data_IF_556916546679
#
_entry.id   IF_556916546679
#
_cell.length_a   1.000
_cell.length_b   1.000
_cell.length_c   1.000
_cell.angle_alpha   90.00
_cell.angle_beta   90.00
_cell.angle_gamma   90.00
#
_symmetry.space_group_name_H-M   'P 1'
#
loop_
_entity.id
_entity.type
_entity.pdbx_description
1 polymer ?
2 non-polymer ?
#
# COMPACT_ATOMS: atom_id res chain seq x y z
N UNK A 3 -5.00 -14.07 11.46
CA UNK A 3 -6.44 -14.39 11.52
C UNK A 3 -6.88 -15.30 10.37
N UNK A 4 -7.96 -16.07 10.60
CA UNK A 4 -8.63 -16.82 9.55
C UNK A 4 -9.84 -16.04 9.04
N UNK A 5 -10.51 -15.30 9.93
CA UNK A 5 -11.58 -14.40 9.53
C UNK A 5 -11.02 -13.17 8.82
N UNK A 6 -11.66 -12.77 7.71
CA UNK A 6 -11.20 -11.68 6.86
C UNK A 6 -11.88 -10.36 7.22
N UNK A 7 -11.07 -9.31 7.44
CA UNK A 7 -11.54 -7.97 7.80
C UNK A 7 -11.91 -7.20 6.54
N UNK A 8 -12.65 -6.09 6.67
CA UNK A 8 -13.02 -5.31 5.50
C UNK A 8 -11.75 -4.81 4.80
N UNK A 9 -10.82 -4.33 5.64
CA UNK A 9 -9.50 -3.84 5.27
C UNK A 9 -8.82 -4.82 4.31
N UNK A 10 -8.80 -6.10 4.71
CA UNK A 10 -8.16 -7.19 3.98
C UNK A 10 -8.90 -7.53 2.67
N UNK A 11 -10.24 -7.55 2.72
CA UNK A 11 -11.07 -7.76 1.54
C UNK A 11 -10.73 -6.71 0.48
N UNK A 12 -10.67 -5.45 0.90
CA UNK A 12 -10.38 -4.35 0.01
C UNK A 12 -9.01 -4.51 -0.64
N UNK A 13 -8.01 -4.94 0.14
CA UNK A 13 -6.67 -5.12 -0.40
C UNK A 13 -6.70 -6.16 -1.50
N UNK A 14 -7.47 -7.22 -1.32
CA UNK A 14 -7.51 -8.26 -2.32
C UNK A 14 -8.22 -7.72 -3.56
N UNK A 15 -9.36 -7.07 -3.38
CA UNK A 15 -10.01 -6.51 -4.55
C UNK A 15 -8.96 -5.78 -5.38
N UNK A 16 -8.08 -5.02 -4.70
CA UNK A 16 -7.05 -4.25 -5.36
C UNK A 16 -6.08 -5.18 -6.09
N UNK A 17 -5.67 -6.27 -5.42
CA UNK A 17 -4.70 -7.20 -5.98
C UNK A 17 -5.34 -7.98 -7.14
N UNK A 18 -6.63 -8.32 -7.05
CA UNK A 18 -7.32 -8.98 -8.15
C UNK A 18 -7.25 -8.10 -9.40
N UNK A 19 -7.50 -6.80 -9.23
CA UNK A 19 -7.41 -5.85 -10.33
C UNK A 19 -6.00 -5.88 -10.91
N UNK A 20 -4.99 -5.79 -10.04
CA UNK A 20 -3.60 -5.67 -10.46
C UNK A 20 -3.18 -6.90 -11.27
N UNK A 21 -3.57 -8.09 -10.78
CA UNK A 21 -3.17 -9.34 -11.40
C UNK A 21 -3.98 -9.63 -12.66
N UNK A 22 -5.18 -9.05 -12.72
CA UNK A 22 -6.15 -9.43 -13.73
C UNK A 22 -6.69 -10.83 -13.47
N UNK A 23 -7.04 -11.12 -12.21
CA UNK A 23 -7.63 -12.40 -11.85
C UNK A 23 -8.90 -12.14 -11.04
N UNK A 24 -9.89 -13.03 -11.14
CA UNK A 24 -11.11 -12.91 -10.35
C UNK A 24 -10.72 -12.73 -8.89
N UNK A 25 -11.67 -12.23 -8.11
CA UNK A 25 -11.48 -12.06 -6.68
C UNK A 25 -11.34 -13.44 -6.06
N UNK A 26 -12.14 -14.40 -6.53
CA UNK A 26 -12.09 -15.76 -6.00
C UNK A 26 -10.67 -16.30 -6.18
N UNK A 27 -10.08 -16.07 -7.35
CA UNK A 27 -8.74 -16.54 -7.62
C UNK A 27 -7.73 -15.81 -6.74
N UNK A 28 -7.91 -14.51 -6.53
CA UNK A 28 -6.96 -13.73 -5.74
C UNK A 28 -6.98 -14.15 -4.26
N UNK A 29 -8.17 -14.44 -3.73
CA UNK A 29 -8.36 -14.97 -2.38
C UNK A 29 -7.51 -16.21 -2.18
N UNK A 30 -7.72 -17.15 -3.09
CA UNK A 30 -7.09 -18.45 -2.99
C UNK A 30 -5.58 -18.24 -3.09
N UNK A 31 -5.17 -17.43 -4.05
CA UNK A 31 -3.75 -17.22 -4.25
C UNK A 31 -3.11 -16.56 -3.02
N UNK A 32 -3.81 -15.60 -2.40
CA UNK A 32 -3.32 -14.95 -1.20
C UNK A 32 -3.31 -15.90 0.00
N UNK A 33 -4.33 -16.76 0.12
CA UNK A 33 -4.39 -17.66 1.26
C UNK A 33 -3.34 -18.76 1.14
N UNK A 34 -3.08 -19.25 -0.08
CA UNK A 34 -2.05 -20.24 -0.30
C UNK A 34 -0.70 -19.66 0.13
N UNK A 35 -0.45 -18.41 -0.25
CA UNK A 35 0.82 -17.79 0.07
C UNK A 35 0.94 -17.48 1.57
N UNK A 36 -0.13 -16.96 2.19
CA UNK A 36 -0.18 -16.77 3.64
C UNK A 36 0.14 -18.07 4.38
N UNK A 37 -0.48 -19.17 3.95
CA UNK A 37 -0.31 -20.46 4.60
C UNK A 37 1.13 -20.92 4.45
N UNK A 38 1.64 -20.80 3.22
CA UNK A 38 2.94 -21.33 2.85
C UNK A 38 4.04 -20.69 3.69
N UNK A 39 3.95 -19.36 3.87
CA UNK A 39 5.02 -18.57 4.47
C UNK A 39 4.74 -18.29 5.94
N UNK A 40 3.49 -18.50 6.38
CA UNK A 40 3.09 -18.16 7.74
C UNK A 40 3.19 -16.66 8.00
N UNK A 41 2.59 -15.86 7.10
CA UNK A 41 2.56 -14.41 7.19
C UNK A 41 1.11 -13.93 7.24
N UNK A 42 0.91 -12.63 7.52
CA UNK A 42 -0.41 -12.04 7.54
C UNK A 42 -1.00 -12.04 6.13
N UNK A 43 -2.33 -11.94 6.07
CA UNK A 43 -3.01 -11.81 4.80
C UNK A 43 -2.56 -10.53 4.11
N UNK A 44 -2.36 -9.44 4.87
CA UNK A 44 -1.96 -8.17 4.28
C UNK A 44 -0.60 -8.36 3.61
N UNK A 45 0.31 -9.06 4.30
CA UNK A 45 1.65 -9.27 3.78
C UNK A 45 1.61 -10.15 2.53
N UNK A 46 0.73 -11.15 2.53
CA UNK A 46 0.58 -11.99 1.35
C UNK A 46 0.14 -11.15 0.15
N UNK A 47 -0.80 -10.23 0.37
CA UNK A 47 -1.31 -9.40 -0.71
C UNK A 47 -0.22 -8.45 -1.20
N UNK A 48 0.57 -7.95 -0.26
CA UNK A 48 1.74 -7.14 -0.57
C UNK A 48 2.70 -7.88 -1.49
N UNK A 49 3.03 -9.12 -1.12
CA UNK A 49 3.96 -9.91 -1.92
C UNK A 49 3.45 -10.10 -3.35
N UNK A 50 2.15 -10.42 -3.50
CA UNK A 50 1.58 -10.55 -4.83
C UNK A 50 1.77 -9.25 -5.61
N UNK A 51 1.58 -8.09 -4.95
CA UNK A 51 1.73 -6.78 -5.55
C UNK A 51 3.18 -6.49 -5.94
N UNK A 52 4.12 -6.87 -5.07
CA UNK A 52 5.53 -6.68 -5.34
C UNK A 52 5.93 -7.51 -6.55
N UNK A 53 5.51 -8.78 -6.62
CA UNK A 53 5.89 -9.60 -7.76
C UNK A 53 5.36 -8.98 -9.05
N UNK A 54 4.14 -8.45 -9.01
CA UNK A 54 3.56 -7.81 -10.19
C UNK A 54 4.39 -6.60 -10.60
N UNK A 55 4.82 -5.79 -9.63
CA UNK A 55 5.62 -4.61 -9.92
C UNK A 55 7.00 -5.00 -10.46
N UNK A 56 7.59 -6.06 -9.92
CA UNK A 56 8.89 -6.53 -10.37
C UNK A 56 8.81 -7.17 -11.76
N UNK A 57 7.66 -7.76 -12.08
CA UNK A 57 7.50 -8.56 -13.29
C UNK A 57 8.14 -9.95 -13.15
N UNK A 58 8.28 -10.44 -11.91
CA UNK A 58 8.81 -11.77 -11.66
C UNK A 58 7.68 -12.68 -11.18
N UNK A 59 7.96 -13.98 -11.16
CA UNK A 59 7.06 -14.91 -10.48
C UNK A 59 7.06 -14.60 -8.99
N UNK A 60 6.03 -15.10 -8.30
CA UNK A 60 5.90 -14.93 -6.86
C UNK A 60 7.05 -15.66 -6.17
N UNK A 61 7.36 -16.89 -6.60
CA UNK A 61 8.48 -17.58 -6.00
C UNK A 61 9.71 -16.68 -6.10
N UNK A 62 10.02 -16.20 -7.31
CA UNK A 62 11.22 -15.41 -7.53
C UNK A 62 11.21 -14.22 -6.58
N UNK A 63 10.07 -13.54 -6.45
CA UNK A 63 10.00 -12.40 -5.53
C UNK A 63 10.31 -12.86 -4.11
N UNK A 64 9.77 -14.01 -3.69
CA UNK A 64 10.00 -14.54 -2.35
C UNK A 64 11.48 -14.88 -2.20
N UNK A 65 12.07 -15.52 -3.22
CA UNK A 65 13.48 -15.86 -3.15
C UNK A 65 14.31 -14.60 -2.92
N UNK A 66 14.02 -13.53 -3.67
CA UNK A 66 14.77 -12.29 -3.55
C UNK A 66 14.59 -11.69 -2.16
N UNK A 67 13.35 -11.73 -1.66
CA UNK A 67 13.02 -11.12 -0.38
C UNK A 67 13.73 -11.85 0.76
N UNK A 68 13.76 -13.19 0.71
CA UNK A 68 14.38 -13.99 1.76
C UNK A 68 15.89 -13.77 1.75
N UNK A 69 16.49 -13.67 0.56
CA UNK A 69 17.92 -13.42 0.47
C UNK A 69 18.26 -12.03 1.02
N UNK A 70 17.42 -11.04 0.72
CA UNK A 70 17.67 -9.68 1.15
C UNK A 70 17.48 -9.53 2.67
N UNK A 71 16.52 -10.27 3.25
CA UNK A 71 16.33 -10.29 4.69
C UNK A 71 17.62 -10.72 5.38
N UNK A 72 18.20 -11.82 4.89
CA UNK A 72 19.40 -12.37 5.50
C UNK A 72 20.54 -11.38 5.31
N UNK A 73 20.63 -10.80 4.11
CA UNK A 73 21.74 -9.92 3.78
C UNK A 73 21.78 -8.69 4.69
N UNK A 74 20.62 -8.08 4.96
CA UNK A 74 20.57 -6.81 5.67
C UNK A 74 20.13 -6.99 7.12
N UNK A 75 19.67 -8.20 7.47
CA UNK A 75 19.21 -8.51 8.81
C UNK A 75 17.87 -7.85 9.14
N UNK A 76 17.05 -7.60 8.11
CA UNK A 76 15.80 -6.85 8.24
C UNK A 76 14.62 -7.81 8.19
N UNK A 77 13.42 -7.30 8.47
CA UNK A 77 12.23 -8.13 8.45
C UNK A 77 11.86 -8.45 7.00
N UNK A 78 10.96 -9.42 6.84
CA UNK A 78 10.43 -9.71 5.52
C UNK A 78 9.70 -8.48 4.97
N UNK A 79 8.91 -7.83 5.82
CA UNK A 79 8.18 -6.62 5.45
C UNK A 79 9.12 -5.58 4.86
N UNK A 80 10.25 -5.35 5.55
CA UNK A 80 11.22 -4.36 5.12
C UNK A 80 11.83 -4.79 3.80
N UNK A 81 12.23 -6.06 3.68
CA UNK A 81 12.80 -6.53 2.43
C UNK A 81 11.84 -6.31 1.27
N UNK A 82 10.56 -6.63 1.48
CA UNK A 82 9.56 -6.45 0.43
C UNK A 82 9.42 -4.98 0.03
N UNK A 83 9.34 -4.11 1.04
CA UNK A 83 9.22 -2.70 0.78
C UNK A 83 10.47 -2.19 0.05
N UNK A 84 11.65 -2.75 0.33
CA UNK A 84 12.87 -2.34 -0.37
C UNK A 84 12.76 -2.73 -1.84
N UNK A 85 12.30 -3.96 -2.11
CA UNK A 85 12.16 -4.42 -3.48
C UNK A 85 11.14 -3.57 -4.25
N UNK A 86 10.06 -3.20 -3.57
CA UNK A 86 8.99 -2.41 -4.16
C UNK A 86 9.48 -1.01 -4.49
N UNK A 87 10.13 -0.38 -3.50
CA UNK A 87 10.67 0.96 -3.68
C UNK A 87 11.70 0.91 -4.81
N UNK A 88 12.55 -0.12 -4.85
CA UNK A 88 13.50 -0.23 -5.95
C UNK A 88 12.80 -0.46 -7.29
N UNK A 89 11.71 -1.26 -7.34
CA UNK A 89 11.03 -1.50 -8.61
C UNK A 89 10.39 -0.20 -9.10
N UNK A 90 9.80 0.57 -8.17
CA UNK A 90 9.15 1.84 -8.51
C UNK A 90 10.19 2.87 -8.95
N UNK A 91 11.37 2.87 -8.30
CA UNK A 91 12.43 3.82 -8.60
C UNK A 91 13.13 3.44 -9.90
N UNK A 92 13.12 2.15 -10.27
CA UNK A 92 13.89 1.66 -11.40
C UNK A 92 15.39 1.72 -11.13
N UNK A 93 15.80 1.25 -9.95
CA UNK A 93 17.19 1.30 -9.54
C UNK A 93 17.48 0.02 -8.78
N UNK A 94 18.69 -0.11 -8.22
CA UNK A 94 19.07 -1.31 -7.50
C UNK A 94 18.47 -1.25 -6.10
N UNK A 95 18.40 -2.41 -5.44
CA UNK A 95 17.95 -2.44 -4.06
C UNK A 95 18.99 -1.71 -3.20
N UNK A 96 20.26 -1.71 -3.62
CA UNK A 96 21.29 -1.10 -2.80
C UNK A 96 21.07 0.41 -2.77
N UNK A 97 20.86 0.97 -3.96
CA UNK A 97 20.56 2.38 -4.13
C UNK A 97 19.30 2.76 -3.36
N UNK A 98 18.24 1.95 -3.48
CA UNK A 98 17.00 2.25 -2.79
C UNK A 98 17.23 2.30 -1.27
N UNK A 99 18.07 1.40 -0.73
CA UNK A 99 18.27 1.32 0.70
C UNK A 99 19.12 2.51 1.14
N UNK A 100 20.10 2.87 0.30
CA UNK A 100 20.96 4.02 0.54
C UNK A 100 20.09 5.26 0.72
N UNK A 101 19.18 5.51 -0.23
CA UNK A 101 18.32 6.69 -0.16
C UNK A 101 17.43 6.62 1.09
N UNK A 102 16.92 5.42 1.41
CA UNK A 102 15.98 5.27 2.51
C UNK A 102 16.68 5.58 3.83
N UNK A 103 17.94 5.17 3.93
CA UNK A 103 18.68 5.32 5.17
C UNK A 103 19.01 6.79 5.41
N UNK A 104 19.32 7.53 4.33
CA UNK A 104 19.64 8.95 4.44
C UNK A 104 18.40 9.69 4.91
N UNK A 105 17.27 9.34 4.30
CA UNK A 105 16.00 10.00 4.58
C UNK A 105 15.51 9.62 5.98
N UNK A 106 15.74 8.36 6.38
CA UNK A 106 15.38 7.88 7.72
C UNK A 106 16.02 8.78 8.77
N UNK A 107 17.31 9.09 8.58
CA UNK A 107 18.07 9.81 9.58
C UNK A 107 17.64 11.28 9.57
N UNK A 108 17.36 11.81 8.38
CA UNK A 108 17.01 13.21 8.22
C UNK A 108 15.68 13.51 8.92
N UNK A 109 14.67 12.66 8.68
CA UNK A 109 13.32 12.96 9.14
C UNK A 109 13.07 12.36 10.52
N UNK A 110 13.98 11.50 11.01
CA UNK A 110 13.76 10.79 12.26
C UNK A 110 12.58 9.82 12.18
N UNK A 111 12.49 9.11 11.06
CA UNK A 111 11.42 8.15 10.81
C UNK A 111 12.04 6.77 10.66
N UNK A 112 11.18 5.75 10.58
CA UNK A 112 11.58 4.37 10.37
C UNK A 112 12.02 4.15 8.93
N UNK A 113 12.73 3.03 8.70
CA UNK A 113 13.17 2.69 7.36
C UNK A 113 11.94 2.41 6.51
N UNK A 114 10.93 1.74 7.09
CA UNK A 114 9.69 1.43 6.39
C UNK A 114 8.99 2.72 5.95
N UNK A 115 8.91 3.69 6.86
CA UNK A 115 8.31 4.97 6.53
C UNK A 115 9.12 5.66 5.42
N UNK A 116 10.45 5.59 5.50
CA UNK A 116 11.29 6.20 4.48
C UNK A 116 11.07 5.54 3.11
N UNK A 117 10.96 4.21 3.09
CA UNK A 117 10.74 3.49 1.84
C UNK A 117 9.38 3.83 1.24
N UNK A 118 8.36 3.94 2.10
CA UNK A 118 7.04 4.37 1.66
C UNK A 118 7.13 5.76 1.04
N UNK A 119 7.88 6.68 1.67
CA UNK A 119 8.00 8.04 1.14
C UNK A 119 8.61 7.98 -0.26
N UNK A 120 9.66 7.17 -0.44
CA UNK A 120 10.31 7.08 -1.74
C UNK A 120 9.30 6.57 -2.77
N UNK A 121 8.54 5.53 -2.42
CA UNK A 121 7.57 4.97 -3.35
C UNK A 121 6.47 5.98 -3.69
N UNK A 122 6.02 6.72 -2.68
CA UNK A 122 4.98 7.72 -2.82
C UNK A 122 5.45 8.82 -3.77
N UNK A 123 6.67 9.33 -3.57
CA UNK A 123 7.19 10.38 -4.44
C UNK A 123 7.16 9.90 -5.90
N UNK A 124 7.57 8.65 -6.14
CA UNK A 124 7.53 8.07 -7.48
C UNK A 124 6.09 8.04 -8.00
N UNK A 125 5.15 7.67 -7.13
CA UNK A 125 3.74 7.55 -7.50
C UNK A 125 3.17 8.92 -7.88
N UNK A 126 3.64 9.98 -7.20
CA UNK A 126 3.19 11.35 -7.44
C UNK A 126 3.95 12.02 -8.59
N UNK A 127 5.07 11.44 -9.03
CA UNK A 127 5.92 12.08 -10.02
C UNK A 127 6.60 13.35 -9.49
N UNK A 128 7.02 13.34 -8.22
CA UNK A 128 7.75 14.47 -7.64
C UNK A 128 9.06 14.00 -7.02
N UNK A 129 9.88 14.97 -6.60
CA UNK A 129 11.02 14.64 -5.76
C UNK A 129 10.51 14.22 -4.38
N UNK A 130 11.38 13.57 -3.61
CA UNK A 130 11.07 13.22 -2.24
C UNK A 130 10.91 14.48 -1.39
N UNK A 131 11.78 15.47 -1.61
CA UNK A 131 11.74 16.69 -0.81
C UNK A 131 10.38 17.36 -0.97
N UNK A 132 9.86 17.38 -2.20
CA UNK A 132 8.55 17.95 -2.46
C UNK A 132 7.46 17.11 -1.77
N UNK A 133 7.54 15.78 -1.88
CA UNK A 133 6.50 14.92 -1.32
C UNK A 133 6.46 15.06 0.20
N UNK A 134 7.65 15.15 0.81
CA UNK A 134 7.74 15.32 2.25
C UNK A 134 7.15 16.67 2.65
N UNK A 135 7.47 17.72 1.90
CA UNK A 135 6.96 19.04 2.22
C UNK A 135 5.44 19.02 2.22
N UNK A 136 4.84 18.40 1.20
CA UNK A 136 3.39 18.40 1.03
C UNK A 136 2.71 17.50 2.06
N UNK A 137 3.38 16.39 2.42
CA UNK A 137 2.84 15.49 3.43
C UNK A 137 2.90 16.14 4.82
N UNK A 138 3.99 16.84 5.12
CA UNK A 138 4.13 17.46 6.43
C UNK A 138 3.13 18.60 6.57
N UNK A 139 2.83 19.31 5.47
CA UNK A 139 1.82 20.35 5.53
C UNK A 139 0.48 19.75 5.96
N UNK A 140 0.12 18.61 5.37
CA UNK A 140 -1.13 17.94 5.71
C UNK A 140 -1.10 17.45 7.16
N UNK A 141 0.03 16.88 7.58
CA UNK A 141 0.12 16.34 8.93
C UNK A 141 -0.25 17.43 9.93
N UNK A 142 0.31 18.64 9.74
CA UNK A 142 0.14 19.72 10.70
C UNK A 142 -1.26 20.33 10.56
N UNK A 143 -1.73 20.47 9.32
CA UNK A 143 -3.00 21.12 9.05
C UNK A 143 -4.18 20.29 9.57
N UNK A 144 -4.11 18.96 9.45
CA UNK A 144 -5.26 18.09 9.69
C UNK A 144 -5.11 17.29 10.98
N UNK A 145 -3.88 17.23 11.52
CA UNK A 145 -3.58 16.41 12.67
C UNK A 145 -3.71 14.92 12.36
N UNK A 146 -3.10 14.51 11.24
CA UNK A 146 -3.04 13.11 10.83
C UNK A 146 -1.59 12.66 10.93
N UNK A 147 -1.34 11.36 10.85
CA UNK A 147 0.02 10.85 10.82
C UNK A 147 0.68 11.22 9.49
N UNK A 148 2.01 11.13 9.47
CA UNK A 148 2.75 11.30 8.23
C UNK A 148 2.32 10.22 7.24
N UNK A 149 2.07 9.00 7.75
CA UNK A 149 1.63 7.91 6.89
C UNK A 149 0.32 8.29 6.22
N UNK A 150 -0.63 8.79 7.01
CA UNK A 150 -1.95 9.07 6.49
C UNK A 150 -1.87 10.23 5.50
N UNK A 151 -1.06 11.24 5.82
CA UNK A 151 -0.88 12.36 4.92
C UNK A 151 -0.43 11.85 3.56
N UNK A 152 0.54 10.93 3.57
CA UNK A 152 1.01 10.39 2.30
C UNK A 152 -0.12 9.68 1.59
N UNK A 153 -0.91 8.90 2.33
CA UNK A 153 -1.99 8.15 1.73
C UNK A 153 -2.96 9.11 1.03
N UNK A 154 -3.21 10.27 1.66
CA UNK A 154 -4.12 11.25 1.10
C UNK A 154 -3.58 11.76 -0.24
N UNK A 155 -2.29 12.10 -0.28
CA UNK A 155 -1.67 12.55 -1.52
C UNK A 155 -1.92 11.54 -2.64
N UNK A 156 -1.68 10.26 -2.33
CA UNK A 156 -1.75 9.21 -3.33
C UNK A 156 -3.19 8.99 -3.77
N UNK A 157 -4.14 8.96 -2.82
CA UNK A 157 -5.54 8.79 -3.15
C UNK A 157 -5.98 9.91 -4.10
N UNK A 158 -5.55 11.16 -3.81
CA UNK A 158 -5.93 12.30 -4.64
C UNK A 158 -5.44 12.11 -6.08
N UNK A 159 -4.21 11.61 -6.22
CA UNK A 159 -3.67 11.31 -7.53
C UNK A 159 -4.50 10.26 -8.27
N UNK A 160 -4.87 9.16 -7.58
CA UNK A 160 -5.69 8.11 -8.19
C UNK A 160 -7.06 8.67 -8.59
N UNK A 161 -7.62 9.57 -7.78
CA UNK A 161 -8.95 10.12 -8.04
C UNK A 161 -8.90 11.14 -9.18
N UNK A 162 -7.72 11.72 -9.42
CA UNK A 162 -7.59 12.84 -10.34
C UNK A 162 -8.20 14.12 -9.76
N UNK A 163 -7.96 14.35 -8.47
CA UNK A 163 -8.46 15.54 -7.79
C UNK A 163 -7.36 16.18 -6.95
N UNK A 164 -7.72 17.32 -6.34
CA UNK A 164 -6.90 17.94 -5.32
C UNK A 164 -6.99 17.14 -4.03
N UNK A 165 -6.06 17.40 -3.11
CA UNK A 165 -6.11 16.78 -1.79
C UNK A 165 -7.33 17.29 -1.02
N UNK A 166 -7.79 18.52 -1.27
CA UNK A 166 -8.96 19.03 -0.58
C UNK A 166 -10.19 18.19 -0.93
N UNK A 167 -10.36 17.88 -2.21
CA UNK A 167 -11.47 17.06 -2.67
C UNK A 167 -11.41 15.66 -2.07
N UNK A 168 -10.21 15.08 -2.03
CA UNK A 168 -10.03 13.73 -1.54
C UNK A 168 -10.39 13.66 -0.06
N UNK A 169 -9.89 14.63 0.72
CA UNK A 169 -10.18 14.68 2.14
C UNK A 169 -11.68 14.89 2.37
N UNK A 170 -12.29 15.79 1.61
CA UNK A 170 -13.72 16.04 1.77
C UNK A 170 -14.50 14.73 1.62
N UNK A 171 -14.17 13.94 0.58
CA UNK A 171 -14.89 12.70 0.33
C UNK A 171 -14.59 11.65 1.41
N UNK A 172 -13.32 11.58 1.86
CA UNK A 172 -12.92 10.62 2.88
C UNK A 172 -13.69 10.86 4.18
N UNK A 173 -13.83 12.13 4.56
CA UNK A 173 -14.46 12.44 5.83
C UNK A 173 -15.96 12.19 5.75
N UNK A 174 -16.56 12.43 4.58
CA UNK A 174 -17.94 12.06 4.33
C UNK A 174 -18.15 10.55 4.52
N UNK A 175 -17.24 9.73 3.97
CA UNK A 175 -17.31 8.29 4.10
C UNK A 175 -17.22 7.86 5.56
N UNK A 176 -16.32 8.49 6.33
CA UNK A 176 -16.21 8.22 7.76
C UNK A 176 -17.55 8.46 8.45
N UNK A 177 -18.16 9.62 8.17
CA UNK A 177 -19.39 9.96 8.85
C UNK A 177 -20.52 9.03 8.40
N UNK A 178 -20.58 8.72 7.11
CA UNK A 178 -21.70 7.96 6.59
C UNK A 178 -21.61 6.49 6.97
N UNK A 179 -20.42 5.90 6.84
CA UNK A 179 -20.27 4.46 6.94
C UNK A 179 -19.67 4.06 8.29
N UNK A 180 -19.21 5.04 9.08
CA UNK A 180 -18.59 4.78 10.38
C UNK A 180 -17.26 4.04 10.28
N UNK A 181 -16.51 4.29 9.20
CA UNK A 181 -15.22 3.67 8.99
C UNK A 181 -14.15 4.62 9.51
N UNK A 182 -12.94 4.09 9.70
CA UNK A 182 -11.78 4.91 10.00
C UNK A 182 -11.35 5.68 8.76
N UNK A 183 -10.52 6.70 8.96
CA UNK A 183 -9.99 7.49 7.86
C UNK A 183 -9.21 6.59 6.90
N UNK A 184 -8.31 5.78 7.46
CA UNK A 184 -7.48 4.90 6.65
C UNK A 184 -8.35 3.97 5.81
N UNK A 185 -9.47 3.51 6.38
CA UNK A 185 -10.44 2.68 5.68
C UNK A 185 -11.04 3.47 4.52
N UNK A 186 -11.49 4.70 4.83
CA UNK A 186 -12.20 5.52 3.87
C UNK A 186 -11.31 5.71 2.65
N UNK A 187 -10.06 6.13 2.91
CA UNK A 187 -9.10 6.40 1.85
C UNK A 187 -8.87 5.16 0.98
N UNK A 188 -8.78 4.00 1.63
CA UNK A 188 -8.62 2.74 0.92
C UNK A 188 -9.84 2.45 0.04
N UNK A 189 -11.05 2.65 0.56
CA UNK A 189 -12.26 2.46 -0.21
C UNK A 189 -12.24 3.35 -1.46
N UNK A 190 -11.84 4.62 -1.30
CA UNK A 190 -11.81 5.58 -2.40
C UNK A 190 -10.84 5.11 -3.47
N UNK A 191 -9.65 4.71 -3.02
CA UNK A 191 -8.61 4.21 -3.89
C UNK A 191 -9.04 2.93 -4.62
N UNK A 192 -9.63 1.97 -3.89
CA UNK A 192 -10.06 0.70 -4.48
C UNK A 192 -11.14 0.94 -5.53
N UNK A 193 -12.12 1.81 -5.24
CA UNK A 193 -13.16 2.11 -6.21
C UNK A 193 -12.54 2.69 -7.48
N UNK A 194 -11.56 3.59 -7.34
CA UNK A 194 -10.85 4.14 -8.49
C UNK A 194 -10.15 3.02 -9.27
N UNK A 195 -9.48 2.10 -8.57
CA UNK A 195 -8.76 1.02 -9.24
C UNK A 195 -9.70 0.04 -9.94
N UNK A 196 -10.88 -0.21 -9.37
CA UNK A 196 -11.81 -1.17 -9.94
C UNK A 196 -12.67 -0.54 -11.04
N UNK A 197 -12.64 0.79 -11.16
CA UNK A 197 -13.45 1.54 -12.12
C UNK A 197 -14.91 1.67 -11.68
N UNK A 198 -15.14 1.77 -10.37
CA UNK A 198 -16.49 1.69 -9.84
C UNK A 198 -16.77 2.83 -8.86
N UNK A 199 -18.00 2.83 -8.35
CA UNK A 199 -18.42 3.73 -7.29
C UNK A 199 -17.88 3.24 -5.95
N UNK A 200 -17.90 4.17 -5.00
CA UNK A 200 -17.56 3.88 -3.62
C UNK A 200 -18.46 2.78 -3.07
N UNK A 201 -19.75 2.80 -3.44
CA UNK A 201 -20.75 1.88 -2.92
C UNK A 201 -20.48 0.47 -3.45
N UNK A 202 -20.14 0.38 -4.74
CA UNK A 202 -19.93 -0.91 -5.39
C UNK A 202 -18.66 -1.56 -4.86
N UNK A 203 -17.60 -0.78 -4.61
CA UNK A 203 -16.38 -1.35 -4.05
C UNK A 203 -16.67 -2.00 -2.69
N UNK A 204 -17.42 -1.29 -1.85
CA UNK A 204 -17.75 -1.78 -0.53
C UNK A 204 -18.66 -3.01 -0.66
N UNK A 205 -19.58 -3.02 -1.63
CA UNK A 205 -20.52 -4.12 -1.77
C UNK A 205 -19.77 -5.41 -2.12
N UNK A 206 -18.80 -5.30 -3.03
CA UNK A 206 -17.95 -6.44 -3.35
C UNK A 206 -17.23 -6.91 -2.09
N UNK A 207 -16.55 -5.98 -1.43
CA UNK A 207 -15.71 -6.28 -0.28
C UNK A 207 -16.52 -7.01 0.80
N UNK A 208 -17.80 -6.65 0.93
CA UNK A 208 -18.64 -7.22 1.98
C UNK A 208 -18.97 -8.67 1.64
N UNK A 209 -19.15 -8.96 0.35
CA UNK A 209 -19.36 -10.32 -0.12
C UNK A 209 -18.16 -11.18 0.30
N UNK A 210 -16.98 -10.59 0.15
CA UNK A 210 -15.73 -11.29 0.38
C UNK A 210 -15.46 -11.46 1.88
N UNK A 211 -15.97 -10.54 2.69
CA UNK A 211 -15.52 -10.41 4.06
C UNK A 211 -16.28 -11.23 5.11
N UNK A 212 -15.57 -11.55 6.23
CA UNK A 212 -16.11 -12.37 7.32
C UNK A 212 -15.84 -11.86 8.75
N UNK A 213 -14.67 -11.27 9.06
CA UNK A 213 -14.37 -10.78 10.41
C UNK A 213 -14.49 -9.26 10.45
N UNK A 214 -14.66 -8.66 11.64
CA UNK A 214 -14.79 -7.21 11.71
C UNK A 214 -13.74 -6.59 12.69
X LIG B 1 -0.35 4.31 -0.99
X LIG B 1 -4.03 2.36 0.57
X LIG B 1 -3.48 -0.03 -0.36
X LIG B 1 -0.43 0.33 -0.73
X LIG B 1 1.43 -0.18 1.85
X LIG B 1 1.84 0.29 2.87
X LIG B 1 -1.74 -1.54 4.29
X LIG B 1 1.41 1.25 5.10
X LIG B 1 -1.85 -0.04 -6.77
X LIG B 1 -1.05 1.10 -6.09
X LIG B 1 0.34 0.20 -5.47
X LIG B 1 0.72 -0.18 -4.04
X LIG B 1 -0.33 -0.09 -2.99
X LIG B 1 -0.93 1.13 -2.85
X LIG B 1 -0.98 1.34 -1.39
X LIG B 1 -1.95 2.22 -0.66
X LIG B 1 -1.70 3.57 -0.43
X LIG B 1 -2.63 4.34 0.28
X LIG B 1 -3.81 3.73 0.79
X LIG B 1 -3.12 1.59 -0.12
X LIG B 1 -4.93 4.55 1.61
X LIG B 1 -0.34 0.34 1.22
X LIG B 1 -1.40 -1.75 1.20
X LIG B 1 -0.01 2.63 1.61
X LIG B 1 0.92 0.68 3.86
X LIG B 1 -0.32 0.48 3.47
X LIG B 1 -1.59 0.08 4.33
X LIG B 1 -2.88 0.81 3.65
X LIG B 1 2.79 1.39 5.33
X LIG B 1 3.72 0.98 4.34
X LIG B 1 3.24 0.43 3.11
X LIG B 1 0.24 -0.36 -1.64
X LIG B 1 1.35 -1.19 -1.42
X LIG B 1 2.58 -0.64 -1.04
X LIG B 1 2.82 0.96 -0.81
X LIG B 1 3.65 -1.48 -0.83
X LIG B 1 3.53 -2.84 -1.01
X LIG B 1 2.30 -3.38 -1.40
X LIG B 1 1.22 -2.57 -1.60
X LIG B 1 -0.20 -3.25 -2.04
X LIG B 1 4.80 -3.78 -0.78
X LIG B 1 -2.23 1.25 -3.43
X LIG B 1 -2.10 1.80 -4.86
X LIG B 1 -0.60 2.34 -6.90
#
# INVERSE_FOLDING_TARGET
GGGSGVSLEQALLILSVAALLGTTVEEAVKRALWLKTKLGVSLEQAAFILSVAAYLGTTVEEAVKRALKLKTKLGVSLEQALLILFAAAALGTTVEEAVKRALKLKTKLGVSLEQALLILWTAAELGTTVEEAVKRALKLKTKLGVSLEQAQAILVVAAELGTTVEEAVYRALKLKTKLGVSLEQALLILEVAAKLGTTVEEAVKRALKLKTKLG
A1IPF C10 C13 C15 C17 C21 C22 C26 C28 O01 S02 N03 C04 C05 C06 N07 C08 C09 C11 C12 C14 C16 RU18 CL19 CL20 C23 O24 C25 C27 C29 C30 C31 N32 C33 C34 C35 C36 C37 C38 C39 C40 C41 C42 N43 O44
#
